data_IF_269753570845
#
_entry.id   IF_269753570845
#
_cell.length_a   1.000
_cell.length_b   1.000
_cell.length_c   1.000
_cell.angle_alpha   90.00
_cell.angle_beta   90.00
_cell.angle_gamma   90.00
#
_symmetry.space_group_name_H-M   'P 1'
#
loop_
_entity.id
_entity.type
_entity.pdbx_description
1 polymer ?
#
# COMPACT_ATOMS: atom_id res chain seq x y z
N UNK A 1 -9.41 53.84 7.06
CA UNK A 1 -10.62 53.34 6.83
C UNK A 1 -10.67 53.93 5.59
N UNK A 2 -10.54 52.93 4.38
CA UNK A 2 -10.69 52.92 3.02
C UNK A 2 -10.70 51.28 2.46
N UNK A 3 -12.08 51.09 2.44
CA UNK A 3 -12.85 49.86 1.94
C UNK A 3 -13.11 49.74 0.45
N UNK A 4 -12.76 49.03 -0.12
CA UNK A 4 -13.00 48.69 -1.78
C UNK A 4 -13.86 47.17 -1.40
N UNK A 5 -15.35 47.63 -1.91
CA UNK A 5 -15.65 46.20 -2.21
C UNK A 5 -16.50 46.49 -3.98
N UNK A 6 -15.57 45.00 -4.26
CA UNK A 6 -16.44 45.04 -6.19
C UNK A 6 -17.54 44.49 -5.99
N UNK A 7 -18.61 45.05 -6.38
CA UNK A 7 -19.99 44.87 -7.07
C UNK A 7 -19.66 44.14 -8.37
N UNK A 8 -20.67 42.81 -8.64
CA UNK A 8 -21.46 42.55 -10.03
C UNK A 8 -21.86 40.78 -9.05
N UNK A 9 -22.72 40.33 -9.43
CA UNK A 9 -23.71 40.59 -10.42
C UNK A 9 -24.51 39.42 -11.06
N UNK A 10 -25.77 38.64 -10.99
CA UNK A 10 -26.29 37.83 -11.75
C UNK A 10 -26.52 37.31 -12.63
N UNK A 11 -26.59 36.12 -13.09
CA UNK A 11 -27.72 35.38 -13.52
C UNK A 11 -27.48 34.49 -14.36
N UNK A 12 -28.40 33.08 -13.45
CA UNK A 12 -28.96 31.81 -14.09
C UNK A 12 -28.82 31.24 -15.44
N UNK A 13 -29.45 30.12 -15.58
CA UNK A 13 -29.85 29.31 -16.23
C UNK A 13 -29.43 28.14 -16.54
N UNK A 14 -30.31 27.16 -16.04
CA UNK A 14 -30.11 25.57 -16.69
C UNK A 14 -31.28 24.94 -17.78
N UNK A 15 -31.75 23.85 -17.92
CA UNK A 15 -31.25 23.60 -18.85
C UNK A 15 -32.54 22.69 -20.58
N UNK A 16 -32.26 22.38 -21.16
CA UNK A 16 -32.66 21.42 -21.64
C UNK A 16 -32.22 20.09 -22.35
N UNK A 17 -32.51 18.84 -21.56
CA UNK A 17 -32.85 17.35 -22.31
C UNK A 17 -33.13 17.03 -23.38
N UNK A 18 -33.03 16.77 -24.51
CA UNK A 18 -33.21 15.64 -25.80
C UNK A 18 -32.95 14.80 -26.16
N UNK A 19 -33.43 13.33 -25.98
CA UNK A 19 -34.36 12.05 -26.81
C UNK A 19 -34.06 11.96 -27.94
N UNK A 20 -33.86 10.89 -28.41
CA UNK A 20 -34.29 10.23 -29.79
C UNK A 20 -34.59 10.20 -30.75
N UNK A 21 -33.43 10.40 -31.46
CA UNK A 21 -34.32 10.17 -33.40
C UNK A 21 -33.46 9.06 -34.37
N UNK A 22 -34.18 8.13 -34.31
CA UNK A 22 -33.80 6.58 -35.02
C UNK A 22 -33.47 7.41 -36.76
N UNK A 23 -33.02 6.92 -37.35
CA UNK A 23 -33.11 6.08 -38.66
C UNK A 23 -31.83 5.13 -39.72
N UNK A 24 -32.31 4.72 -40.20
CA UNK A 24 -31.47 4.05 -41.25
C UNK A 24 -30.31 4.27 -41.88
N UNK A 25 -29.88 3.20 -42.29
CA UNK A 25 -29.31 3.59 -43.88
C UNK A 25 -29.36 2.14 -44.34
N UNK A 26 -28.96 2.30 -46.13
CA UNK A 26 -29.37 0.63 -46.84
C UNK A 26 -28.80 0.12 -46.88
N UNK A 27 -29.04 -1.36 -47.12
CA UNK A 27 -28.42 -2.90 -47.15
C UNK A 27 -27.90 -2.31 -49.43
N UNK A 28 -26.38 -2.83 -49.09
CA UNK A 28 -25.77 -2.67 -50.50
C UNK A 28 -24.06 -3.69 -50.23
N UNK A 29 -24.17 -4.49 -51.09
CA UNK A 29 -22.79 -5.67 -51.15
C UNK A 29 -22.11 -6.76 -50.57
N UNK A 30 -22.76 -7.49 -50.50
CA UNK A 30 -22.20 -8.82 -49.84
C UNK A 30 -21.38 -9.35 -51.33
N UNK A 31 -20.43 -9.25 -51.72
CA UNK A 31 -19.57 -10.20 -52.46
C UNK A 31 -17.53 -9.79 -52.53
N UNK A 32 -17.01 -8.62 -51.80
CA UNK A 32 -15.81 -8.66 -52.15
C UNK A 32 -15.23 -8.85 -50.60
N UNK A 33 -15.73 -9.21 -49.47
CA UNK A 33 -15.35 -9.42 -47.83
C UNK A 33 -14.82 -10.81 -48.01
N UNK A 34 -15.28 -11.44 -48.70
CA UNK A 34 -15.22 -13.01 -48.35
C UNK A 34 -13.61 -14.17 -49.10
N UNK A 35 -12.53 -13.10 -49.66
CA UNK A 35 -11.48 -13.44 -50.07
C UNK A 35 -10.64 -12.60 -48.70
N UNK A 36 -10.84 -11.97 -47.81
CA UNK A 36 -9.82 -10.93 -46.91
C UNK A 36 -10.41 -12.15 -45.70
N UNK A 37 -11.24 -12.18 -45.73
CA UNK A 37 -11.74 -13.68 -44.51
C UNK A 37 -11.06 -15.04 -44.32
N UNK A 38 -10.92 -15.06 -45.75
CA UNK A 38 -9.99 -16.38 -46.41
C UNK A 38 -8.72 -16.77 -45.58
N UNK A 39 -8.05 -15.35 -46.20
CA UNK A 39 -6.46 -15.75 -45.53
C UNK A 39 -6.71 -15.22 -44.10
N UNK A 40 -7.83 -15.01 -43.54
CA UNK A 40 -7.60 -14.53 -41.63
C UNK A 40 -8.17 -15.49 -40.94
N UNK A 41 -8.47 -16.59 -41.68
CA UNK A 41 -8.61 -18.24 -41.15
C UNK A 41 -7.74 -18.47 -40.31
N UNK A 42 -6.72 -18.62 -40.59
CA UNK A 42 -5.54 -19.54 -39.71
C UNK A 42 -5.15 -18.95 -38.18
N UNK A 43 -4.89 -17.40 -38.01
CA UNK A 43 -4.77 -17.29 -36.70
C UNK A 43 -6.18 -17.14 -35.92
N UNK A 44 -7.51 -16.93 -36.38
CA UNK A 44 -8.20 -16.83 -35.93
C UNK A 44 -8.56 -18.69 -35.21
N UNK A 45 -8.31 -19.53 -35.99
CA UNK A 45 -8.23 -20.82 -35.63
C UNK A 45 -7.15 -20.72 -34.44
N UNK A 46 -6.31 -20.61 -34.42
CA UNK A 46 -4.81 -20.35 -33.37
C UNK A 46 -5.13 -19.61 -31.92
N UNK A 47 -5.96 -18.62 -32.13
CA UNK A 47 -6.44 -17.65 -31.20
C UNK A 47 -8.00 -18.51 -30.23
N UNK A 48 -8.47 -19.27 -31.26
CA UNK A 48 -9.76 -19.63 -30.72
C UNK A 48 -9.55 -21.53 -29.79
N UNK A 49 -8.11 -21.99 -30.60
CA UNK A 49 -7.69 -22.62 -29.78
C UNK A 49 -6.82 -22.28 -28.32
N UNK A 50 -5.96 -21.45 -28.14
CA UNK A 50 -5.49 -20.85 -27.21
C UNK A 50 -6.51 -20.69 -26.18
N UNK A 51 -7.66 -19.74 -26.65
CA UNK A 51 -8.62 -19.78 -25.75
C UNK A 51 -9.06 -20.67 -25.06
N UNK A 52 -9.40 -21.68 -25.95
CA UNK A 52 -10.25 -23.10 -25.24
C UNK A 52 -9.19 -23.95 -24.56
N UNK A 53 -7.66 -23.66 -24.58
CA UNK A 53 -6.97 -24.36 -23.66
C UNK A 53 -6.96 -23.51 -22.54
N UNK A 54 -6.83 -22.51 -22.40
CA UNK A 54 -6.88 -21.01 -21.35
C UNK A 54 -8.49 -21.42 -20.63
N UNK A 55 -9.11 -21.82 -20.89
CA UNK A 55 -10.93 -21.91 -20.70
C UNK A 55 -10.66 -23.42 -19.87
N UNK A 56 -10.20 -24.27 -20.38
CA UNK A 56 -9.78 -25.91 -19.89
C UNK A 56 -9.05 -26.26 -18.67
N UNK A 57 -7.90 -25.06 -18.90
CA UNK A 57 -6.81 -24.68 -17.48
C UNK A 57 -7.84 -24.01 -16.52
N UNK A 58 -8.09 -23.24 -16.31
CA UNK A 58 -9.22 -22.38 -16.01
C UNK A 58 -10.19 -23.53 -14.91
N UNK A 59 -11.00 -24.00 -15.64
CA UNK A 59 -12.03 -24.76 -15.26
C UNK A 59 -11.74 -25.99 -14.47
N UNK A 60 -9.90 -26.56 -14.85
CA UNK A 60 -9.61 -27.88 -14.08
C UNK A 60 -9.03 -27.31 -12.72
N UNK A 61 -8.63 -26.12 -13.10
CA UNK A 61 -7.59 -25.92 -11.35
C UNK A 61 -9.12 -25.35 -10.65
N UNK A 62 -10.03 -24.56 -11.15
CA UNK A 62 -11.17 -24.75 -10.23
C UNK A 62 -11.71 -25.12 -9.89
N UNK A 63 -11.95 -26.60 -10.45
CA UNK A 63 -12.36 -27.99 -9.64
C UNK A 63 -11.47 -28.73 -8.65
N UNK A 64 -10.30 -28.60 -8.94
CA UNK A 64 -9.05 -29.27 -8.14
C UNK A 64 -9.05 -28.15 -7.09
N UNK A 65 -9.20 -27.20 -6.91
CA UNK A 65 -9.03 -26.28 -5.71
C UNK A 65 -10.32 -26.42 -5.28
N UNK A 66 -11.83 -26.77 -5.90
CA UNK A 66 -13.12 -26.95 -4.74
C UNK A 66 -12.90 -28.44 -4.17
N UNK A 67 -12.19 -29.27 -4.58
CA UNK A 67 -11.63 -30.87 -4.25
C UNK A 67 -10.51 -30.53 -3.16
N UNK A 68 -9.48 -29.68 -3.12
CA UNK A 68 -8.71 -29.31 -2.21
C UNK A 68 -9.02 -28.71 -0.87
N UNK A 69 -10.06 -27.85 -1.07
CA UNK A 69 -10.94 -26.86 -0.26
C UNK A 69 -11.68 -27.71 0.72
N UNK A 70 -12.26 -28.67 0.06
CA UNK A 70 -13.52 -29.80 0.77
C UNK A 70 -12.49 -30.56 1.23
N UNK A 71 -11.70 -31.26 1.11
CA UNK A 71 -10.63 -32.27 1.67
C UNK A 71 -10.07 -31.70 2.75
N UNK A 72 -9.55 -30.69 2.96
CA UNK A 72 -8.76 -30.07 3.71
C UNK A 72 -9.62 -29.92 5.15
N UNK A 73 -10.95 -28.85 4.39
CA UNK A 73 -12.41 -28.64 5.24
C UNK A 73 -13.08 -29.61 6.22
N UNK A 74 -12.98 -30.96 5.85
CA UNK A 74 -13.53 -32.68 6.12
C UNK A 74 -12.25 -32.56 7.42
N UNK A 75 -11.32 -32.52 6.91
CA UNK A 75 -10.07 -32.65 7.45
C UNK A 75 -9.35 -31.77 8.95
N UNK A 76 -9.92 -30.51 8.60
CA UNK A 76 -9.92 -29.75 9.93
C UNK A 76 -11.48 -29.93 11.03
N UNK A 77 -12.21 -30.09 10.01
CA UNK A 77 -13.81 -30.35 10.90
C UNK A 77 -13.66 -31.91 11.62
N UNK A 78 -13.30 -33.33 11.18
CA UNK A 78 -12.26 -34.25 11.93
C UNK A 78 -11.41 -34.40 12.96
N UNK A 79 -10.56 -33.66 12.31
CA UNK A 79 -9.51 -33.09 13.52
C UNK A 79 -10.01 -32.76 14.86
N UNK A 80 -10.99 -31.45 14.82
CA UNK A 80 -11.54 -30.87 15.65
C UNK A 80 -12.11 -31.60 16.15
N UNK A 81 -13.12 -31.97 15.87
CA UNK A 81 -13.79 -32.92 16.57
C UNK A 81 -13.47 -33.44 17.70
N UNK A 82 -12.33 -34.75 17.21
CA UNK A 82 -12.03 -35.31 17.68
C UNK A 82 -11.03 -34.97 19.22
N UNK A 83 -10.47 -33.33 19.02
CA UNK A 83 -9.62 -32.28 19.92
C UNK A 83 -10.90 -32.30 20.75
N UNK A 84 -12.10 -31.95 20.35
CA UNK A 84 -13.53 -30.81 21.11
C UNK A 84 -14.04 -32.17 22.01
N UNK A 85 -14.09 -33.44 21.75
CA UNK A 85 -14.51 -34.37 22.29
C UNK A 85 -13.48 -34.61 23.31
N UNK A 86 -12.54 -34.83 23.46
CA UNK A 86 -11.18 -35.06 24.29
C UNK A 86 -11.14 -34.28 25.53
N UNK A 87 -11.51 -32.59 25.01
CA UNK A 87 -12.08 -31.57 26.30
C UNK A 87 -13.12 -31.72 26.79
N UNK A 88 -14.27 -32.49 26.13
CA UNK A 88 -15.40 -32.59 26.65
C UNK A 88 -15.38 -33.87 28.23
N UNK A 89 -14.63 -35.05 27.57
CA UNK A 89 -14.18 -35.40 28.66
C UNK A 89 -13.38 -35.19 29.81
N UNK A 90 -12.45 -34.27 29.97
CA UNK A 90 -11.78 -33.38 30.59
C UNK A 90 -12.15 -32.64 31.99
N UNK A 91 -13.54 -32.02 31.15
CA UNK A 91 -14.40 -31.15 31.74
C UNK A 91 -15.51 -31.77 32.37
N UNK A 92 -15.70 -33.38 32.23
CA UNK A 92 -16.84 -34.13 32.77
C UNK A 92 -15.74 -34.79 33.87
N UNK A 93 -14.32 -34.97 33.84
CA UNK A 93 -13.55 -35.43 34.74
C UNK A 93 -13.41 -34.45 36.19
N UNK A 94 -13.37 -32.94 35.24
CA UNK A 94 -13.16 -32.20 36.65
C UNK A 94 -14.04 -31.68 37.38
N UNK A 95 -15.36 -31.62 36.39
CA UNK A 95 -16.58 -31.82 37.56
C UNK A 95 -17.22 -32.70 38.32
N UNK A 96 -16.76 -34.45 38.02
CA UNK A 96 -16.65 -34.98 39.09
C UNK A 96 -16.05 -34.73 40.07
N UNK A 97 -14.28 -34.30 40.24
CA UNK A 97 -13.97 -33.64 40.98
C UNK A 97 -14.31 -32.34 41.81
N UNK A 98 -15.03 -31.69 41.14
CA UNK A 98 -15.54 -30.76 41.91
C UNK A 98 -16.76 -30.77 42.64
N UNK A 99 -17.56 -32.08 42.26
CA UNK A 99 -18.88 -32.11 43.18
C UNK A 99 -18.52 -32.57 44.71
N UNK A 100 -17.23 -33.05 44.89
CA UNK A 100 -16.14 -33.31 46.36
C UNK A 100 -16.05 -32.07 47.15
N UNK A 101 -15.79 -31.02 46.66
CA UNK A 101 -15.68 -29.46 46.90
C UNK A 101 -16.72 -28.83 47.02
N UNK A 102 -17.50 -29.33 46.26
CA UNK A 102 -19.11 -28.27 46.26
C UNK A 102 -20.08 -28.84 47.85
N UNK A 103 -20.13 -30.01 47.61
CA UNK A 103 -20.98 -30.67 48.82
C UNK A 103 -19.91 -30.17 50.25
N UNK A 104 -18.73 -30.21 50.15
CA UNK A 104 -18.29 -29.86 51.46
C UNK A 104 -18.58 -27.67 52.24
N UNK A 105 -18.00 -26.98 51.04
CA UNK A 105 -18.69 -25.55 50.74
C UNK A 105 -20.00 -25.57 51.22
N UNK A 106 -20.96 -26.24 50.65
CA UNK A 106 -22.03 -26.61 50.37
C UNK A 106 -22.50 -26.39 52.17
N UNK A 107 -21.95 -27.55 52.30
CA UNK A 107 -22.14 -27.72 54.11
C UNK A 107 -22.08 -27.18 55.10
N UNK A 108 -20.79 -26.38 54.75
CA UNK A 108 -20.06 -25.62 55.20
C UNK A 108 -20.76 -24.62 55.90
N UNK A 109 -21.69 -23.70 54.68
CA UNK A 109 -22.51 -22.74 54.42
C UNK A 109 -23.68 -22.99 55.30
N UNK A 110 -24.51 -24.32 55.32
CA UNK A 110 -25.35 -25.10 55.81
C UNK A 110 -25.25 -25.09 57.43
N UNK A 111 -23.94 -25.25 57.82
CA UNK A 111 -23.67 -24.91 59.36
C UNK A 111 -23.43 -23.17 60.03
N UNK A 112 -22.78 -22.80 58.82
CA UNK A 112 -22.44 -21.03 58.87
C UNK A 112 -24.25 -20.31 59.41
N UNK A 113 -24.91 -20.43 58.14
CA UNK A 113 -26.12 -20.45 58.42
C UNK A 113 -27.37 -20.68 59.75
N UNK A 114 -26.77 -22.17 60.20
CA UNK A 114 -27.22 -22.40 61.44
C UNK A 114 -26.79 -21.54 62.64
N UNK A 115 -25.13 -21.09 62.90
CA UNK A 115 -24.88 -20.40 63.18
C UNK A 115 -24.90 -19.15 63.02
N UNK A 116 -24.99 -18.41 61.92
CA UNK A 116 -25.98 -16.88 61.96
C UNK A 116 -27.52 -16.90 62.25
N UNK A 117 -28.21 -17.89 62.76
CA UNK A 117 -29.45 -18.19 63.12
C UNK A 117 -29.49 -17.56 64.65
N UNK A 118 -28.49 -18.20 65.18
CA UNK A 118 -28.13 -17.46 66.74
C UNK A 118 -27.60 -16.30 66.91
N UNK A 119 -26.99 -15.58 66.20
CA UNK A 119 -26.48 -14.18 66.22
C UNK A 119 -27.36 -13.30 65.45
N UNK A 120 -28.28 -13.15 64.52
CA UNK A 120 -28.42 -12.41 63.51
C UNK A 120 -28.21 -11.33 63.50
N UNK A 121 -27.93 -10.03 64.54
CA UNK A 121 -27.64 -8.78 64.49
C UNK A 121 -26.54 -8.69 64.21
N UNK A 122 -25.36 -9.52 64.69
CA UNK A 122 -23.78 -9.01 64.46
C UNK A 122 -23.42 -9.75 63.48
N UNK A 123 -23.97 -10.65 62.81
CA UNK A 123 -23.68 -11.51 61.49
C UNK A 123 -23.80 -10.34 60.51
N UNK A 124 -25.35 -10.00 60.30
CA UNK A 124 -25.64 -8.78 59.47
C UNK A 124 -24.93 -7.48 59.34
N UNK A 125 -24.49 -6.76 60.11
CA UNK A 125 -23.22 -6.18 60.78
C UNK A 125 -22.08 -6.59 59.88
N UNK A 126 -21.26 -7.41 60.23
CA UNK A 126 -20.18 -8.05 59.23
C UNK A 126 -20.18 -8.27 57.94
N UNK A 127 -21.37 -8.98 57.58
CA UNK A 127 -21.44 -9.08 56.71
C UNK A 127 -21.75 -7.62 55.47
N UNK A 128 -22.84 -6.83 55.77
CA UNK A 128 -22.80 -5.48 54.86
C UNK A 128 -21.33 -4.63 55.56
N UNK A 129 -20.33 -4.79 56.44
CA UNK A 129 -19.22 -4.14 56.41
C UNK A 129 -18.27 -5.07 55.15
N UNK A 130 -18.29 -6.05 55.03
CA UNK A 130 -17.55 -7.14 54.19
C UNK A 130 -17.86 -6.38 53.00
N UNK A 131 -19.19 -6.39 52.49
CA UNK A 131 -19.82 -6.03 51.41
C UNK A 131 -19.29 -5.02 51.05
N UNK A 132 -19.40 -3.90 51.87
CA UNK A 132 -19.01 -2.60 51.74
C UNK A 132 -17.60 -1.94 50.93
N UNK A 133 -16.59 -2.93 52.10
CA UNK A 133 -15.31 -3.01 51.63
C UNK A 133 -15.02 -3.73 50.59
N UNK A 134 -15.91 -4.64 50.38
CA UNK A 134 -15.06 -5.26 48.74
C UNK A 134 -15.91 -4.80 47.43
N UNK A 135 -17.16 -4.06 47.89
CA UNK A 135 -17.27 -2.95 46.39
C UNK A 135 -15.80 -2.26 45.78
N UNK A 136 -15.49 -2.67 45.01
CA UNK A 136 -14.39 -1.55 44.29
C UNK A 136 -14.59 0.16 44.28
N UNK A 137 -15.84 0.73 44.62
CA UNK A 137 -15.81 1.95 44.12
C UNK A 137 -15.59 2.67 45.29
N UNK A 138 -16.12 2.22 46.58
CA UNK A 138 -15.74 2.69 47.90
C UNK A 138 -14.50 2.88 47.99
N UNK A 139 -13.61 1.71 47.68
CA UNK A 139 -12.48 1.51 48.05
C UNK A 139 -11.41 2.38 47.48
N UNK A 140 -11.66 2.84 46.06
CA UNK A 140 -10.88 3.60 45.27
C UNK A 140 -11.72 4.98 46.10
N UNK A 141 -12.16 5.48 46.14
CA UNK A 141 -12.98 6.38 47.04
C UNK A 141 -11.88 7.05 47.88
N UNK A 142 -11.97 6.24 49.20
CA UNK A 142 -11.28 6.37 50.18
C UNK A 142 -9.49 6.49 49.84
N UNK A 143 -9.00 5.93 49.26
CA UNK A 143 -7.68 5.81 48.62
C UNK A 143 -7.28 6.92 48.13
N UNK A 144 -8.24 7.40 47.55
CA UNK A 144 -8.29 9.08 46.29
C UNK A 144 -8.48 10.01 47.14
N UNK A 145 -9.15 10.00 48.51
CA UNK A 145 -9.17 11.26 49.19
C UNK A 145 -8.21 11.34 50.27
N UNK A 146 -7.91 9.97 50.76
CA UNK A 146 -6.39 9.66 51.69
C UNK A 146 -5.13 10.20 50.62
N UNK A 147 -4.87 9.97 49.65
CA UNK A 147 -3.75 9.99 48.65
C UNK A 147 -3.92 11.80 48.66
N UNK A 148 -4.98 12.82 48.55
CA UNK A 148 -5.18 13.67 48.09
C UNK A 148 -5.21 14.46 49.08
N UNK A 149 -5.22 14.18 50.45
CA UNK A 149 -5.06 14.90 51.95
C UNK A 149 -3.80 14.60 52.40
N UNK A 150 -2.84 13.82 51.73
CA UNK A 150 -1.24 13.28 52.26
C UNK A 150 -0.70 13.86 50.88
N UNK A 151 -1.09 14.44 50.03
CA UNK A 151 -0.22 15.24 48.82
C UNK A 151 -0.15 16.90 49.54
N UNK A 152 1.18 16.90 50.15
CA UNK A 152 1.01 18.74 50.51
C UNK A 152 0.81 19.24 49.17
N UNK A 153 0.35 21.05 49.29
CA UNK A 153 0.51 21.75 48.01
C UNK A 153 1.72 21.73 46.87
N UNK A 154 2.47 21.97 47.82
CA UNK A 154 4.33 22.09 47.97
C UNK A 154 5.13 21.31 47.29
N UNK A 155 3.98 19.98 47.49
CA UNK A 155 4.88 18.74 46.81
C UNK A 155 4.52 18.73 45.12
N UNK A 156 3.11 19.13 45.28
CA UNK A 156 2.28 19.02 43.66
C UNK A 156 3.33 20.58 43.01
N UNK A 157 3.46 21.65 43.22
CA UNK A 157 4.27 22.57 43.10
C UNK A 157 5.48 22.12 42.58
N UNK A 158 6.29 21.90 43.29
CA UNK A 158 7.94 21.27 43.36
C UNK A 158 8.28 20.03 42.20
N UNK A 159 6.96 19.43 41.93
CA UNK A 159 7.11 18.38 40.81
C UNK A 159 6.82 19.04 39.58
N UNK A 160 5.91 20.03 39.81
CA UNK A 160 5.49 20.89 38.52
C UNK A 160 6.59 21.66 37.82
N UNK A 161 7.21 21.96 39.34
CA UNK A 161 8.67 22.98 38.85
C UNK A 161 9.76 21.79 38.02
N UNK A 162 9.77 20.80 38.58
CA UNK A 162 10.43 19.72 37.86
C UNK A 162 10.46 19.29 36.62
N UNK A 163 8.84 18.88 35.88
CA UNK A 163 8.44 18.87 34.91
C UNK A 163 9.05 19.91 33.83
N UNK A 164 8.70 21.51 34.58
CA UNK A 164 8.56 22.44 33.56
C UNK A 164 10.26 22.52 32.71
N UNK A 165 10.89 22.17 33.94
CA UNK A 165 12.69 22.39 33.93
C UNK A 165 12.78 21.02 32.66
N UNK A 166 12.58 20.35 32.48
CA UNK A 166 12.55 19.16 32.29
C UNK A 166 11.74 19.48 30.58
N UNK A 167 11.13 19.75 30.45
CA UNK A 167 10.20 20.11 29.55
C UNK A 167 11.26 21.59 28.55
N UNK A 168 11.61 22.30 29.54
CA UNK A 168 12.46 23.70 29.09
C UNK A 168 13.39 22.85 27.99
N UNK A 169 14.12 21.49 28.97
CA UNK A 169 15.42 21.03 28.21
C UNK A 169 15.22 20.64 26.69
N UNK A 170 13.86 19.80 26.91
CA UNK A 170 13.62 18.80 25.87
C UNK A 170 13.16 20.01 24.88
N UNK A 171 12.85 21.40 24.78
CA UNK A 171 12.23 21.86 23.23
C UNK A 171 14.19 23.03 23.89
N UNK A 172 15.29 22.90 24.17
CA UNK A 172 15.90 23.61 23.91
C UNK A 172 16.46 22.47 23.10
N UNK A 173 17.28 21.19 23.22
CA UNK A 173 17.20 20.25 22.45
C UNK A 173 16.69 20.31 21.39
N UNK A 174 15.55 20.13 21.03
CA UNK A 174 14.86 20.50 19.83
C UNK A 174 15.14 21.81 19.15
N UNK A 175 15.49 22.31 19.56
CA UNK A 175 15.11 23.96 18.81
C UNK A 175 16.67 23.67 18.21
N UNK A 176 18.17 23.07 19.10
CA UNK A 176 18.96 22.94 17.99
C UNK A 176 19.05 21.89 17.08
N UNK A 177 18.49 20.98 17.53
CA UNK A 177 18.27 19.94 16.43
C UNK A 177 17.49 20.25 15.11
N UNK A 178 16.34 21.22 15.19
CA UNK A 178 15.63 21.61 14.14
C UNK A 178 16.95 22.52 13.31
N UNK A 179 17.30 23.43 13.92
CA UNK A 179 17.84 24.48 13.35
C UNK A 179 19.33 23.83 12.53
N UNK A 180 19.61 22.73 13.38
CA UNK A 180 21.03 21.80 12.43
C UNK A 180 19.86 20.89 11.09
N UNK A 181 18.68 20.27 11.35
CA UNK A 181 17.59 19.80 9.94
C UNK A 181 17.75 21.11 9.05
N UNK A 182 17.58 22.05 9.38
CA UNK A 182 16.66 22.92 8.27
C UNK A 182 18.03 23.20 7.80
N UNK A 183 18.74 24.04 8.27
CA UNK A 183 20.69 23.99 7.79
C UNK A 183 20.68 22.77 6.52
N UNK A 184 20.91 21.83 6.99
CA UNK A 184 21.23 20.45 6.13
C UNK A 184 20.26 20.23 5.01
N UNK A 185 18.71 20.32 5.16
CA UNK A 185 17.75 20.73 4.36
C UNK A 185 18.25 21.65 3.07
N UNK A 186 18.09 22.94 3.65
CA UNK A 186 18.56 24.18 2.68
C UNK A 186 19.65 23.50 1.77
N UNK A 187 21.04 22.94 2.37
CA UNK A 187 22.28 22.54 1.60
C UNK A 187 21.96 21.35 0.79
N UNK A 188 21.14 20.52 1.00
CA UNK A 188 20.85 19.56 0.04
C UNK A 188 19.82 19.81 -1.43
N UNK A 189 18.89 21.27 -0.76
CA UNK A 189 18.34 21.47 -1.70
C UNK A 189 19.50 22.46 -2.91
N UNK A 190 20.22 23.12 -2.19
CA UNK A 190 20.81 24.04 -3.57
C UNK A 190 21.90 22.80 -3.97
N UNK A 191 22.37 22.00 -3.47
CA UNK A 191 22.86 21.06 -4.32
C UNK A 191 22.31 19.90 -5.34
N UNK A 192 21.18 19.57 -5.08
CA UNK A 192 20.09 19.73 -5.56
C UNK A 192 20.01 20.11 -6.54
N UNK A 193 19.42 21.28 -7.11
CA UNK A 193 19.34 22.37 -7.87
C UNK A 193 20.34 22.34 -8.60
N UNK A 194 21.65 22.56 -8.08
CA UNK A 194 23.06 22.53 -8.97
C UNK A 194 23.49 21.47 -9.57
N UNK A 195 23.13 19.89 -8.95
CA UNK A 195 23.15 19.08 -9.76
C UNK A 195 21.82 18.64 -10.23
N UNK A 196 21.01 19.30 -10.60
CA UNK A 196 19.66 19.13 -11.68
C UNK A 196 20.02 20.26 -12.79
N UNK A 197 20.82 21.14 -12.79
CA UNK A 197 21.50 22.64 -13.76
C UNK A 197 22.49 21.34 -14.25
N UNK A 198 23.33 20.72 -13.94
CA UNK A 198 24.46 20.16 -14.54
C UNK A 198 24.26 19.36 -15.32
N UNK A 199 23.10 17.84 -14.53
CA UNK A 199 22.24 17.35 -15.00
C UNK A 199 21.80 17.54 -17.10
N UNK A 200 21.02 18.79 -16.83
CA UNK A 200 20.24 19.62 -17.92
C UNK A 200 21.51 19.64 -19.01
N UNK A 201 22.30 20.55 -18.47
CA UNK A 201 23.74 20.93 -19.49
C UNK A 201 24.25 19.72 -19.86
N UNK A 202 24.72 18.57 -19.73
CA UNK A 202 24.98 17.02 -19.99
C UNK A 202 24.16 16.67 -21.07
N UNK A 203 22.61 16.49 -20.68
CA UNK A 203 22.21 16.45 -21.85
C UNK A 203 21.65 16.98 -22.87
N UNK A 204 21.89 18.06 -23.20
CA UNK A 204 21.94 19.02 -24.05
C UNK A 204 23.45 18.99 -24.72
N UNK A 205 24.39 18.63 -24.17
CA UNK A 205 25.26 18.35 -24.59
C UNK A 205 25.04 16.40 -25.61
N UNK A 206 24.60 15.66 -24.96
CA UNK A 206 24.86 14.71 -25.61
C UNK A 206 23.64 14.33 -26.58
N UNK A 207 22.51 15.60 -26.71
CA UNK A 207 21.82 15.67 -27.46
C UNK A 207 22.33 15.90 -28.69
N UNK A 208 23.02 17.30 -28.42
CA UNK A 208 23.72 17.62 -29.32
C UNK A 208 24.87 16.36 -30.06
N UNK A 209 25.29 15.61 -29.37
CA UNK A 209 26.07 14.62 -29.70
C UNK A 209 25.58 13.57 -30.71
N UNK A 210 24.04 13.32 -30.42
CA UNK A 210 23.25 12.61 -30.93
C UNK A 210 22.68 12.68 -32.20
N UNK A 211 22.49 14.12 -32.57
CA UNK A 211 22.44 14.68 -33.75
C UNK A 211 23.28 14.86 -34.53
N UNK A 212 25.15 14.80 -34.07
CA UNK A 212 26.37 14.80 -35.28
C UNK A 212 26.44 13.00 -35.58
N UNK A 213 26.03 12.29 -34.78
CA UNK A 213 25.90 11.19 -34.82
C UNK A 213 25.20 10.49 -35.89
N UNK A 214 24.09 11.23 -35.64
CA UNK A 214 22.97 10.96 -36.96
C UNK A 214 23.28 11.43 -38.35
N UNK A 215 24.05 12.82 -38.00
CA UNK A 215 24.23 13.56 -39.77
C UNK A 215 25.41 12.45 -40.37
N UNK A 216 26.39 11.57 -39.34
CA UNK A 216 27.20 11.07 -39.94
C UNK A 216 26.70 9.53 -40.10
N UNK A 217 25.86 8.99 -39.53
CA UNK A 217 24.90 7.45 -40.06
C UNK A 217 24.20 7.97 -41.24
N UNK A 218 23.41 9.16 -41.63
CA UNK A 218 23.11 9.21 -42.73
C UNK A 218 24.00 9.59 -44.02
N UNK A 219 24.92 10.56 -43.92
CA UNK A 219 25.88 10.80 -45.12
C UNK A 219 26.44 9.40 -45.32
N UNK A 220 26.47 8.44 -44.47
CA UNK A 220 27.39 7.20 -44.29
C UNK A 220 26.08 6.14 -45.23
N UNK A 221 25.16 6.31 -44.63
CA UNK A 221 24.04 5.58 -45.70
C UNK A 221 24.06 5.75 -46.59
N UNK A 222 23.81 7.21 -47.21
CA UNK A 222 24.03 7.98 -48.38
C UNK A 222 25.03 7.39 -48.98
N UNK A 223 26.32 7.26 -49.04
CA UNK A 223 27.41 7.07 -49.89
C UNK A 223 27.41 5.31 -49.70
N UNK A 224 26.81 4.49 -48.99
CA UNK A 224 26.89 3.12 -49.36
C UNK A 224 26.20 2.93 -50.46
N UNK A 225 24.57 3.46 -50.58
CA UNK A 225 23.78 4.08 -51.81
C UNK A 225 24.59 4.04 -52.61
N UNK A 226 25.42 4.92 -52.72
CA UNK A 226 25.81 5.35 -54.10
C UNK A 226 26.76 4.44 -54.77
N UNK A 227 27.87 3.81 -53.64
CA UNK A 227 28.86 3.04 -53.97
C UNK A 227 28.35 1.34 -54.07
N UNK A 228 26.95 1.16 -53.92
CA UNK A 228 26.23 0.51 -54.26
C UNK A 228 25.93 0.41 -55.78
N UNK A 229 25.96 1.11 -56.83
CA UNK A 229 25.65 1.15 -58.14
C UNK A 229 27.30 0.80 -58.88
N UNK A 230 28.31 1.40 -57.95
CA UNK A 230 29.50 0.67 -58.55
C UNK A 230 29.65 -0.71 -58.71
N UNK A 231 29.99 -1.44 -59.81
CA UNK A 231 30.21 -2.56 -60.16
C UNK A 231 32.09 -3.15 -59.73
N UNK A 232 32.48 -2.14 -59.80
CA UNK A 232 34.05 -2.18 -59.23
C UNK A 232 34.67 -2.66 -57.94
N UNK A 233 35.90 -3.60 -57.79
CA UNK A 233 36.12 -4.76 -56.56
C UNK A 233 36.63 -3.46 -55.98
N UNK A 234 37.44 -2.69 -56.09
CA UNK A 234 37.49 -1.39 -55.07
C UNK A 234 36.02 -0.30 -54.25
N UNK A 235 34.70 -0.55 -54.59
CA UNK A 235 33.91 -0.15 -54.39
C UNK A 235 33.42 -1.15 -52.72
N UNK A 236 33.31 -2.57 -53.17
CA UNK A 236 33.35 -3.40 -52.23
C UNK A 236 34.27 -3.05 -51.11
N UNK A 237 35.36 -2.85 -50.89
CA UNK A 237 36.14 -2.46 -49.88
C UNK A 237 35.44 -0.90 -49.12
N UNK A 238 35.21 -0.22 -49.94
CA UNK A 238 34.48 1.38 -49.09
C UNK A 238 32.90 0.83 -48.76
N UNK A 239 32.70 -0.31 -49.44
CA UNK A 239 31.14 -0.65 -48.68
C UNK A 239 31.72 -1.40 -47.44
N UNK A 240 32.80 -1.95 -47.29
CA UNK A 240 32.57 -2.51 -46.19
C UNK A 240 33.13 -1.48 -44.81
N UNK A 241 33.73 -0.48 -45.10
CA UNK A 241 34.13 0.20 -43.80
C UNK A 241 33.26 1.39 -44.04
N UNK A 242 32.35 1.66 -44.81
CA UNK A 242 31.16 2.77 -44.70
C UNK A 242 30.06 2.12 -43.93
N UNK A 243 30.23 0.68 -44.19
CA UNK A 243 29.22 0.06 -43.43
C UNK A 243 29.30 0.01 -42.06
N UNK A 244 30.77 -0.06 -41.87
CA UNK A 244 30.88 -0.62 -40.01
C UNK A 244 30.65 0.62 -39.63
N UNK A 245 31.11 1.80 -40.14
CA UNK A 245 31.23 3.45 -39.47
C UNK A 245 29.65 3.52 -39.64
N UNK A 246 28.93 3.07 -40.39
CA UNK A 246 27.37 3.58 -40.17
C UNK A 246 26.71 2.61 -38.69
N UNK A 247 27.63 1.41 -38.74
CA UNK A 247 27.16 0.63 -37.44
C UNK A 247 27.51 1.43 -36.26
N UNK A 248 28.42 1.51 -36.30
CA UNK A 248 29.07 2.36 -34.94
C UNK A 248 28.83 3.34 -34.51
N UNK A 249 28.45 4.70 -35.36
CA UNK A 249 27.67 5.63 -35.30
C UNK A 249 26.15 5.02 -34.50
N UNK A 250 25.30 4.18 -35.53
CA UNK A 250 24.00 3.78 -34.89
C UNK A 250 24.12 3.17 -33.63
N UNK A 251 25.00 2.45 -33.12
CA UNK A 251 25.21 2.12 -32.06
C UNK A 251 25.63 3.24 -30.55
N UNK A 252 26.93 3.76 -30.83
CA UNK A 252 27.04 5.10 -30.34
C UNK A 252 25.14 5.85 -29.94
N UNK A 253 24.24 6.40 -31.18
CA UNK A 253 23.94 7.17 -30.84
C UNK A 253 22.51 6.24 -30.24
N UNK A 254 22.55 5.01 -30.37
CA UNK A 254 21.12 4.44 -29.36
C UNK A 254 21.95 4.91 -28.15
N UNK A 255 22.80 4.13 -27.65
CA UNK A 255 23.69 4.41 -26.69
C UNK A 255 23.24 5.66 -25.86
N UNK A 256 23.69 6.43 -26.39
CA UNK A 256 23.45 8.12 -26.07
C UNK A 256 21.83 8.56 -25.77
N UNK A 257 20.94 7.85 -26.67
CA UNK A 257 19.38 8.17 -26.82
C UNK A 257 19.02 7.32 -25.40
N UNK A 258 19.62 5.93 -24.76
CA UNK A 258 19.13 5.79 -23.71
C UNK A 258 19.86 6.18 -22.77
N UNK A 259 20.81 7.04 -22.23
CA UNK A 259 21.16 7.39 -21.20
C UNK A 259 20.70 9.06 -21.35
N UNK A 260 20.07 9.56 -22.38
CA UNK A 260 19.22 11.24 -21.87
C UNK A 260 17.97 10.90 -21.73
N UNK A 261 17.61 9.74 -22.05
CA UNK A 261 16.13 8.98 -21.44
C UNK A 261 16.18 8.94 -20.35
N UNK A 262 17.09 8.67 -19.32
CA UNK A 262 17.42 8.13 -18.17
C UNK A 262 17.56 9.19 -17.55
N UNK A 263 17.85 10.78 -17.87
CA UNK A 263 18.19 11.66 -17.62
C UNK A 263 16.71 12.54 -17.31
N UNK A 264 16.31 12.27 -18.55
CA UNK A 264 14.20 12.76 -18.60
C UNK A 264 13.35 11.88 -17.81
N UNK A 265 13.43 10.51 -17.52
CA UNK A 265 12.70 10.04 -16.62
C UNK A 265 13.10 10.28 -15.12
N UNK A 266 14.08 11.12 -14.71
CA UNK A 266 13.96 11.99 -13.49
C UNK A 266 13.61 13.23 -13.32
N UNK A 267 12.81 13.97 -14.07
CA UNK A 267 11.65 14.90 -14.30
C UNK A 267 12.50 16.12 -14.98
N UNK A 268 13.75 15.82 -15.72
CA UNK A 268 14.76 17.27 -15.83
C UNK A 268 14.58 17.54 -17.66
N UNK A 269 13.50 18.35 -18.24
CA UNK A 269 13.60 18.65 -19.33
C UNK A 269 15.02 18.76 -20.08
N UNK A 270 15.43 18.23 -20.85
CA UNK A 270 16.70 18.26 -22.14
C UNK A 270 16.70 18.54 -23.36
#
# INVERSE_FOLDING_TARGET
MSVNALSSGENSKAPPRNVASSLHPKQGNHSENFETLAQAAPWINDVLHQARQAQQTIVTALENAIAVTNSRMDRVLTTSSAHFNRSLDTLQDVKAECHVYEDITIGKIKEGIDVASSHPLTTIGAFLGLVFLGLKRPRRYLYCKARRLLSTEEAMLSNADVQVKELKKSIDALKGESEKLERNAVKAEQELMRGKTKLRQAGKQIRSVIRSAYKIERQAAGLKDVLKELPRREASLFRSQVSKIASEATKERNFLTKEVTKISNHGISV
#
